data_IF_233179794616
#
_entry.id   IF_233179794616
#
_cell.length_a   1.000
_cell.length_b   1.000
_cell.length_c   1.000
_cell.angle_alpha   90.00
_cell.angle_beta   90.00
_cell.angle_gamma   90.00
#
_symmetry.space_group_name_H-M   'P 1'
#
loop_
_entity.id
_entity.type
_entity.pdbx_description
1 polymer ?
#
# COMPACT_ATOMS: atom_id res chain seq x y z
N UNK A 1 3.14 14.71 -5.34
CA UNK A 1 3.64 16.56 -5.24
C UNK A 1 4.10 16.53 -3.64
N UNK A 2 2.85 15.61 -2.59
CA UNK A 2 2.96 15.60 -1.66
C UNK A 2 4.25 14.77 -0.64
N UNK A 3 4.48 13.99 -1.19
CA UNK A 3 5.77 13.15 -0.37
C UNK A 3 6.63 13.86 -0.38
N UNK A 4 7.33 14.47 -1.49
CA UNK A 4 8.74 15.23 -1.57
C UNK A 4 8.19 16.28 -0.64
N UNK A 5 7.54 17.03 -0.38
CA UNK A 5 7.32 18.17 0.49
C UNK A 5 7.92 17.51 1.98
N UNK A 6 6.86 16.46 2.38
CA UNK A 6 6.80 15.94 3.82
C UNK A 6 8.54 15.15 3.78
N UNK A 7 9.51 14.57 3.01
CA UNK A 7 10.40 14.19 3.02
C UNK A 7 11.45 15.58 3.60
N UNK A 8 11.47 16.37 2.72
CA UNK A 8 12.02 17.92 3.08
C UNK A 8 12.17 17.88 4.29
N UNK A 9 11.05 17.71 4.58
CA UNK A 9 10.41 18.47 6.03
C UNK A 9 11.06 17.72 7.18
N UNK A 10 10.89 16.52 6.83
CA UNK A 10 11.36 15.68 7.40
C UNK A 10 13.24 15.68 8.26
N UNK A 11 13.91 16.05 6.94
CA UNK A 11 15.14 15.96 6.61
C UNK A 11 15.67 16.89 7.96
N UNK A 12 14.93 18.04 7.65
CA UNK A 12 14.79 19.20 9.44
C UNK A 12 14.72 18.90 10.66
N UNK A 13 14.13 17.54 10.56
CA UNK A 13 13.79 17.04 12.14
C UNK A 13 14.17 15.87 12.49
N UNK A 14 14.95 15.19 11.44
CA UNK A 14 15.93 13.60 11.26
C UNK A 14 16.53 13.49 10.50
N UNK A 15 17.86 12.97 10.68
CA UNK A 15 18.57 12.51 9.95
C UNK A 15 18.49 11.09 9.08
N UNK A 16 17.51 11.16 8.42
CA UNK A 16 16.98 9.89 7.62
C UNK A 16 18.29 9.58 7.04
N UNK A 17 18.37 8.81 7.33
CA UNK A 17 19.62 7.43 6.40
C UNK A 17 18.72 6.89 5.49
N UNK A 18 18.66 6.76 4.63
CA UNK A 18 18.67 5.94 3.18
C UNK A 18 19.68 4.51 3.06
N UNK A 19 19.27 3.57 3.71
CA UNK A 19 19.86 2.25 3.48
C UNK A 19 19.97 1.73 1.61
N UNK A 20 18.79 1.85 1.31
CA UNK A 20 18.42 0.84 -0.04
C UNK A 20 17.65 2.03 -0.74
N UNK A 21 18.04 2.58 -1.25
CA UNK A 21 17.60 3.84 -2.16
C UNK A 21 16.61 3.07 -3.33
N UNK A 22 17.59 2.14 -3.84
CA UNK A 22 16.81 1.42 -4.89
C UNK A 22 15.38 0.48 -4.68
N UNK A 23 15.39 -0.19 -3.56
CA UNK A 23 14.09 -0.70 -2.86
C UNK A 23 12.64 0.44 -2.82
N UNK A 24 13.45 1.68 -2.25
CA UNK A 24 12.43 2.71 -1.76
C UNK A 24 11.98 2.76 -2.73
N UNK A 25 12.47 3.42 -4.11
CA UNK A 25 12.04 3.52 -5.36
C UNK A 25 10.97 2.68 -6.03
N UNK A 26 11.87 1.52 -5.88
CA UNK A 26 10.69 0.11 -6.42
C UNK A 26 9.33 -0.54 -5.63
N UNK A 27 9.58 -0.23 -4.58
CA UNK A 27 8.53 -0.31 -3.88
C UNK A 27 7.48 1.20 -3.65
N UNK A 28 8.04 2.43 -3.74
CA UNK A 28 7.40 3.65 -3.89
C UNK A 28 6.30 3.28 -5.28
N UNK A 29 6.71 3.15 -6.45
CA UNK A 29 6.46 2.49 -7.73
C UNK A 29 5.34 1.23 -7.58
N UNK A 30 5.64 0.36 -7.12
CA UNK A 30 4.76 -0.70 -7.17
C UNK A 30 3.07 -0.15 -5.96
N UNK A 31 3.85 0.45 -4.96
CA UNK A 31 2.61 0.69 -3.67
C UNK A 31 1.85 1.86 -4.61
N UNK A 32 2.09 2.71 -5.74
CA UNK A 32 1.69 3.92 -6.11
C UNK A 32 0.96 3.33 -7.35
N UNK A 33 1.25 2.15 -8.01
CA UNK A 33 0.07 1.07 -9.06
C UNK A 33 -0.75 0.58 -8.11
N UNK A 34 -0.60 -0.12 -7.12
CA UNK A 34 -1.70 -0.66 -6.23
C UNK A 34 -2.93 0.34 -6.00
N UNK A 35 -2.29 1.48 -5.56
CA UNK A 35 -3.51 2.27 -5.20
C UNK A 35 -4.27 2.76 -6.23
N UNK A 36 -3.36 2.75 -7.35
CA UNK A 36 -4.19 3.41 -8.30
C UNK A 36 -4.79 2.14 -9.21
N UNK A 37 -4.53 1.04 -9.20
CA UNK A 37 -5.62 0.03 -9.58
C UNK A 37 -6.63 0.50 -9.09
N UNK A 38 -6.38 0.14 -7.53
CA UNK A 38 -7.57 0.06 -6.11
C UNK A 38 -8.39 1.22 -6.39
N UNK A 39 -8.18 3.03 -6.84
CA UNK A 39 -8.75 3.71 -6.79
C UNK A 39 -9.81 3.68 -8.46
N UNK A 40 -8.89 3.22 -9.17
CA UNK A 40 -9.62 2.85 -10.40
C UNK A 40 -10.82 1.91 -10.95
N UNK A 41 -10.38 0.63 -9.98
CA UNK A 41 -11.44 -0.32 -9.64
C UNK A 41 -12.66 0.50 -8.56
N UNK A 42 -12.49 0.86 -7.83
CA UNK A 42 -13.10 1.74 -6.67
C UNK A 42 -14.19 3.00 -7.72
N UNK A 43 -13.35 3.57 -8.32
CA UNK A 43 -14.04 4.07 -9.28
C UNK A 43 -15.31 4.19 -10.66
N UNK A 44 -14.70 2.67 -11.04
CA UNK A 44 -15.48 2.02 -12.11
C UNK A 44 -16.96 1.59 -10.94
N UNK A 45 -16.95 1.18 -9.55
CA UNK A 45 -17.87 0.37 -9.02
C UNK A 45 -18.75 1.31 -8.54
N UNK A 46 -18.00 2.94 -7.96
CA UNK A 46 -18.70 3.51 -7.46
C UNK A 46 -19.86 4.52 -8.81
N UNK A 47 -20.91 4.41 -8.25
CA UNK A 47 -22.19 5.66 -8.82
C UNK A 47 -22.45 6.73 -8.55
N UNK A 48 -21.82 7.13 -6.89
CA UNK A 48 -21.81 8.45 -5.82
C UNK A 48 -20.24 8.50 -5.96
N UNK A 49 -20.06 9.45 -5.44
CA UNK A 49 -19.23 10.00 -4.58
C UNK A 49 -18.69 9.79 -2.96
N UNK A 50 -20.10 9.49 -3.08
CA UNK A 50 -20.10 9.20 -1.54
C UNK A 50 -20.17 7.44 -1.21
N UNK A 51 -20.13 6.66 -2.37
CA UNK A 51 -19.81 5.09 -2.32
C UNK A 51 -18.05 5.19 -2.29
N UNK A 52 -17.42 6.08 -3.21
CA UNK A 52 -15.58 6.37 -2.95
C UNK A 52 -15.38 6.77 -1.85
N UNK A 53 -16.01 7.82 -1.39
CA UNK A 53 -15.34 8.08 0.10
C UNK A 53 -15.35 7.02 1.51
N UNK A 54 -16.80 6.34 1.25
CA UNK A 54 -16.96 4.97 1.89
C UNK A 54 -16.15 3.77 1.69
N UNK A 55 -15.27 3.95 0.75
CA UNK A 55 -14.82 2.49 0.04
C UNK A 55 -13.43 3.31 0.94
N UNK A 56 -13.03 4.65 0.93
CA UNK A 56 -11.79 4.50 1.73
C UNK A 56 -11.86 4.85 2.90
N UNK A 57 -12.72 5.43 3.80
CA UNK A 57 -12.90 5.34 5.25
C UNK A 57 -13.33 4.04 5.43
N UNK A 58 -14.15 3.03 4.77
CA UNK A 58 -14.62 1.49 5.63
C UNK A 58 -13.39 0.59 5.11
N UNK A 59 -12.44 0.54 3.96
CA UNK A 59 -11.64 0.04 3.98
C UNK A 59 -10.52 0.24 4.07
N UNK A 60 -9.80 0.94 3.31
CA UNK A 60 -8.52 1.47 3.30
C UNK A 60 -8.09 1.93 4.60
N UNK A 61 -8.67 2.80 5.17
CA UNK A 61 -8.33 3.09 6.77
C UNK A 61 -8.34 2.43 7.63
N UNK A 62 -9.46 0.94 7.47
CA UNK A 62 -8.73 0.29 8.98
C UNK A 62 -7.73 -0.82 7.88
N UNK A 63 -7.66 -0.82 6.90
CA UNK A 63 -6.23 -1.09 6.52
C UNK A 63 -5.42 -0.85 6.43
N UNK A 64 -5.10 -0.08 6.90
CA UNK A 64 -4.11 1.07 6.92
C UNK A 64 -3.73 1.09 8.94
N UNK A 65 -4.63 1.10 9.19
CA UNK A 65 -4.15 1.25 11.08
C UNK A 65 -4.05 -0.33 11.08
N UNK A 66 -4.73 -1.56 10.21
CA UNK A 66 -4.12 -2.57 10.64
C UNK A 66 -2.54 -3.26 9.91
N UNK A 67 -2.06 -1.97 9.09
CA UNK A 67 -0.73 -2.58 8.40
C UNK A 67 0.29 -2.12 9.42
N UNK A 68 0.48 -1.69 10.57
CA UNK A 68 1.68 -1.21 11.40
C UNK A 68 2.31 -0.07 10.91
N UNK A 69 1.64 0.69 10.69
CA UNK A 69 1.58 2.24 10.07
C UNK A 69 2.36 3.05 11.67
N UNK A 70 1.22 2.64 12.68
CA UNK A 70 1.33 3.22 13.87
C UNK A 70 1.71 2.42 14.74
N UNK A 71 2.26 1.35 14.78
CA UNK A 71 2.25 0.80 15.73
C UNK A 71 3.49 -0.66 15.34
N UNK A 72 4.11 -0.81 16.10
CA UNK A 72 4.91 -2.12 16.17
C UNK A 72 4.02 -3.19 16.10
N UNK A 73 4.35 -4.43 15.21
CA UNK A 73 3.50 -5.60 15.08
C UNK A 73 4.02 -7.01 16.23
N UNK A 74 5.18 -6.42 16.73
CA UNK A 74 5.06 -7.20 17.78
C UNK A 74 4.12 -7.17 19.23
N UNK A 75 4.04 -6.33 19.31
CA UNK A 75 2.99 -5.65 20.30
C UNK A 75 1.59 -6.39 20.44
N UNK A 76 1.05 -6.93 18.88
CA UNK A 76 -0.27 -7.47 19.19
C UNK A 76 -0.70 -8.90 19.16
N UNK A 77 -1.59 -8.83 20.23
CA UNK A 77 -2.54 -10.40 20.07
C UNK A 77 -2.41 -11.43 19.02
N UNK A 78 -2.06 -12.51 19.03
CA UNK A 78 -1.59 -13.71 18.00
C UNK A 78 -2.75 -13.58 16.84
N UNK A 79 -3.74 -13.22 17.28
CA UNK A 79 -5.09 -13.28 15.86
C UNK A 79 -5.23 -12.24 15.12
N UNK A 80 -4.20 -10.59 15.89
CA UNK A 80 -4.09 -9.98 14.71
C UNK A 80 -2.95 -9.29 13.99
N UNK A 81 -1.66 -10.33 15.09
CA UNK A 81 -0.76 -10.86 13.84
C UNK A 81 -0.99 -11.06 12.75
N UNK A 82 -1.85 -12.30 12.58
CA UNK A 82 -2.07 -13.10 11.25
C UNK A 82 -3.29 -12.18 10.28
N UNK A 83 -3.76 -11.64 10.95
CA UNK A 83 -4.97 -10.82 10.17
C UNK A 83 -4.06 -9.81 9.74
N UNK A 84 -2.66 -9.70 10.22
CA UNK A 84 -1.83 -8.17 9.40
C UNK A 84 -1.27 -8.76 8.42
N UNK A 85 -0.39 -9.88 8.54
CA UNK A 85 0.06 -10.62 7.35
C UNK A 85 -0.61 -11.23 6.58
N UNK A 86 -2.08 -10.99 6.26
CA UNK A 86 -3.18 -11.34 4.93
C UNK A 86 -3.27 -10.37 4.53
N UNK A 87 -2.82 -8.64 5.12
CA UNK A 87 -2.91 -7.63 4.76
C UNK A 87 -1.87 -7.47 3.39
N UNK A 88 -2.00 -6.75 2.44
CA UNK A 88 -0.81 -6.63 1.45
C UNK A 88 -0.42 -5.12 1.83
N UNK A 89 -1.30 -3.87 2.30
CA UNK A 89 -0.70 -3.17 2.73
C UNK A 89 0.48 -3.09 3.70
N UNK A 90 0.52 -3.87 4.60
CA UNK A 90 1.40 -4.31 5.43
C UNK A 90 2.80 -4.94 4.84
N UNK A 91 2.76 -5.13 4.20
CA UNK A 91 4.24 -5.37 3.21
C UNK A 91 4.69 -4.18 2.21
N UNK A 92 3.66 -3.23 2.14
CA UNK A 92 4.16 -2.34 1.74
C UNK A 92 4.65 -1.06 2.63
N UNK A 93 4.56 -1.24 3.87
CA UNK A 93 5.11 -0.58 4.99
C UNK A 93 6.27 -1.05 5.49
N UNK A 94 6.19 -2.43 5.47
CA UNK A 94 7.41 -3.48 6.01
C UNK A 94 8.63 -2.84 4.89
N UNK A 95 8.36 -3.23 3.91
CA UNK A 95 9.23 -2.57 2.32
C UNK A 95 9.83 -1.13 1.91
N UNK A 96 8.67 -0.59 2.49
CA UNK A 96 9.42 1.05 2.82
C UNK A 96 9.80 1.22 3.96
N UNK A 97 9.80 0.59 5.20
CA UNK A 97 10.76 0.53 6.49
C UNK A 97 11.94 -0.19 6.33
N UNK A 98 12.02 -1.29 5.37
CA UNK A 98 13.53 -1.97 5.13
C UNK A 98 14.29 -0.85 3.94
N UNK A 99 13.69 -0.13 2.95
CA UNK A 99 14.32 1.52 2.16
C UNK A 99 14.78 2.30 3.11
N UNK A 100 14.13 2.76 4.18
CA UNK A 100 14.64 3.68 5.00
C UNK A 100 15.67 3.29 6.10
N UNK A 101 15.72 2.42 7.02
CA UNK A 101 16.20 1.85 8.26
C UNK A 101 16.56 0.81 8.03
N UNK A 102 16.93 0.15 7.04
CA UNK A 102 17.77 -1.16 6.22
C UNK A 102 17.06 -2.88 7.53
N UNK A 103 15.85 -2.22 8.24
CA UNK A 103 15.30 -3.29 8.79
C UNK A 103 13.84 -3.63 8.75
N UNK A 104 14.00 -4.77 8.53
CA UNK A 104 12.62 -5.48 7.77
C UNK A 104 11.90 -6.38 9.06
N UNK A 105 10.63 -6.22 9.27
CA UNK A 105 10.45 -7.21 9.88
C UNK A 105 9.84 -9.02 9.64
N UNK A 106 10.31 -8.72 8.02
CA UNK A 106 9.48 -9.89 7.48
C UNK A 106 10.76 -9.93 5.97
N UNK A 107 11.34 -10.87 6.06
CA UNK A 107 12.43 -11.28 4.51
C UNK A 107 11.90 -10.13 3.30
N UNK A 108 12.88 -9.04 3.61
CA UNK A 108 12.62 -7.88 2.39
C UNK A 108 12.30 -8.67 0.76
N UNK A 109 13.27 -10.22 0.38
CA UNK A 109 11.99 -10.54 -1.21
C UNK A 109 11.03 -11.42 -0.61
N UNK A 110 10.15 -11.70 0.52
CA UNK A 110 8.91 -12.20 0.95
C UNK A 110 8.17 -10.83 0.47
N UNK A 111 8.21 -9.68 1.30
CA UNK A 111 7.55 -8.39 1.43
C UNK A 111 7.63 -7.90 -0.48
N UNK A 112 8.79 -7.80 -1.18
CA UNK A 112 8.82 -7.71 -2.46
C UNK A 112 7.95 -8.71 -3.66
N UNK A 113 7.67 -9.91 -3.62
CA UNK A 113 7.02 -10.65 -4.14
C UNK A 113 5.55 -10.77 -4.15
N UNK A 114 5.39 -10.23 -2.77
CA UNK A 114 3.89 -10.51 -2.19
C UNK A 114 3.36 -9.07 -2.47
N UNK A 115 4.21 -8.06 -2.46
CA UNK A 115 3.76 -6.68 -3.15
C UNK A 115 3.52 -6.54 -4.82
N UNK A 116 4.61 -7.54 -5.50
CA UNK A 116 4.56 -7.55 -6.39
C UNK A 116 3.82 -8.93 -7.41
N UNK A 117 3.16 -9.32 -6.65
CA UNK A 117 2.16 -10.43 -7.12
C UNK A 117 0.61 -9.95 -6.75
N UNK A 118 0.49 -9.18 -5.50
CA UNK A 118 -0.22 -8.17 -5.52
C UNK A 118 -1.03 -6.87 -6.46
N UNK A 119 0.46 -6.44 -6.94
CA UNK A 119 0.40 -5.38 -8.27
C UNK A 119 -0.06 -5.82 -9.14
N UNK A 120 0.14 -7.10 -9.65
CA UNK A 120 -0.03 -7.78 -10.83
C UNK A 120 -1.43 -7.88 -10.98
N UNK A 121 -1.87 -8.68 -9.99
CA UNK A 121 -3.36 -9.39 -9.91
C UNK A 121 -4.40 -8.37 -9.91
N UNK A 122 -4.08 -7.16 -8.72
CA UNK A 122 -4.93 -5.92 -8.66
C UNK A 122 -4.91 -5.15 -10.46
N UNK A 123 -3.52 -5.13 -10.86
CA UNK A 123 -3.76 -3.92 -12.35
C UNK A 123 -4.32 -4.92 -13.19
N UNK A 124 -3.86 -5.98 -13.47
CA UNK A 124 -4.67 -6.95 -14.24
C UNK A 124 -6.28 -7.11 -13.72
N UNK A 125 -6.72 -7.32 -12.69
CA UNK A 125 -8.18 -7.66 -12.61
C UNK A 125 -8.95 -6.07 -12.84
N UNK A 126 -7.92 -4.64 -12.93
CA UNK A 126 -8.07 -3.37 -13.12
C UNK A 126 -8.77 -3.85 -14.80
N UNK A 127 -7.71 -4.11 -15.21
CA UNK A 127 -7.84 -4.40 -17.06
C UNK A 127 -8.64 -5.08 -17.52
N UNK A 128 -8.95 -6.03 -16.54
CA UNK A 128 -10.27 -6.86 -17.32
C UNK A 128 -11.45 -6.36 -16.75
N UNK A 129 -11.87 -5.37 -15.55
CA UNK A 129 -12.79 -4.77 -15.43
C UNK A 129 -13.31 -3.60 -16.52
N UNK A 130 -11.49 -2.73 -16.78
CA UNK A 130 -12.42 -1.67 -17.74
C UNK A 130 -12.04 -2.36 -19.55
N UNK A 131 -11.88 -3.64 -19.81
CA UNK A 131 -11.87 -4.06 -20.90
C UNK A 131 -13.63 -5.20 -20.76
N UNK A 132 -13.95 -5.50 -20.00
CA UNK A 132 -16.06 -5.65 -19.85
C UNK A 132 -16.32 -5.15 -19.91
N UNK A 133 -15.91 -3.52 -19.95
CA UNK A 133 -17.22 -2.46 -20.00
C UNK A 133 -18.24 -2.52 -18.64
N UNK A 134 -17.36 -3.09 -17.86
CA UNK A 134 -18.75 -3.41 -16.50
C UNK A 134 -19.51 -1.97 -16.46
N UNK A 135 -20.42 -1.86 -16.58
CA UNK A 135 -20.79 0.54 -16.50
C UNK A 135 -20.06 1.58 -17.69
N UNK A 136 -19.24 0.85 -18.38
CA UNK A 136 -19.11 2.07 -19.27
C UNK A 136 -19.36 1.30 -20.81
N UNK A 137 -20.96 0.55 -20.74
CA UNK A 137 -21.98 0.27 -21.90
C UNK A 137 -23.12 0.32 -21.36
N UNK A 138 -23.50 1.55 -20.56
CA UNK A 138 -25.17 2.13 -20.34
C UNK A 138 -25.36 3.16 -19.45
#
# INVERSE_FOLDING_TARGET
MVGLGVFVVTLAFTSVSIDHPLWLVLFAIVCSGILGALGVIAGIWAEKFDQLAAFQNFIIMPLTFLSGVFYSIHSLPPFWLTVSRFNPIFYMIDGFRYGFFGASDVTPGLSLLVVLVCFVALSAFSLILLQRGYKLRH
#
